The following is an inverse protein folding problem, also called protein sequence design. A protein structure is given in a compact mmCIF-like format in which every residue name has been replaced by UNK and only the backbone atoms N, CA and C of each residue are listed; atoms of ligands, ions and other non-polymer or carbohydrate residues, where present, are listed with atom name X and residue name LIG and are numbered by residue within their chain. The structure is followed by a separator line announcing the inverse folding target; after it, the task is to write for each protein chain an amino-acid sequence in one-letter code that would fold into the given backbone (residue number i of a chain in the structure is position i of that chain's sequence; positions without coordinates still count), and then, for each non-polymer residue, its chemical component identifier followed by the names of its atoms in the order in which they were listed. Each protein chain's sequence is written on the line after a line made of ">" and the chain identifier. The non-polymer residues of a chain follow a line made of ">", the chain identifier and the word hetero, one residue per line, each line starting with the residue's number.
data_IF_262210268855
#
_entry.id   IF_262210268855
#
_cell.length_a   1.000
_cell.length_b   1.000
_cell.length_c   1.000
_cell.angle_alpha   90.00
_cell.angle_beta   90.00
_cell.angle_gamma   90.00
#
_symmetry.space_group_name_H-M   'P 1'
#
loop_
_entity.id
_entity.type
_entity.pdbx_description
1 polymer ?
#
# COMPACT_ATOMS: atom_id res chain seq x y z
N UNK A 1 -13.80 -17.19 -8.43
CA UNK A 1 -12.81 -18.20 -8.55
C UNK A 1 -13.27 -19.16 -7.32
N UNK A 2 -13.44 -20.35 -7.41
CA UNK A 2 -14.16 -20.88 -5.98
C UNK A 2 -12.89 -21.54 -5.47
N UNK A 3 -13.10 -21.70 -3.89
CA UNK A 3 -11.81 -21.39 -2.80
C UNK A 3 -11.16 -22.82 -3.26
N UNK A 4 -9.73 -23.08 -3.30
CA UNK A 4 -9.32 -23.82 -3.01
C UNK A 4 -8.15 -24.51 -1.86
N UNK A 5 -8.90 -25.13 -0.74
CA UNK A 5 -8.22 -25.10 0.41
C UNK A 5 -6.68 -25.67 0.24
N UNK A 6 -6.34 -26.19 -0.49
CA UNK A 6 -5.34 -27.30 -0.65
C UNK A 6 -4.04 -26.04 -1.42
N UNK A 7 -4.28 -25.18 -2.09
CA UNK A 7 -3.87 -24.11 -2.68
C UNK A 7 -3.48 -23.24 -1.52
N UNK A 8 -2.36 -22.75 -1.54
CA UNK A 8 -1.87 -21.46 -0.91
C UNK A 8 -1.85 -20.65 -1.55
N UNK A 9 -2.35 -19.70 -1.36
CA UNK A 9 -2.17 -18.35 -2.33
C UNK A 9 -1.48 -17.25 -1.04
N UNK A 10 -0.21 -16.68 -1.76
CA UNK A 10 0.63 -16.28 -0.51
C UNK A 10 0.06 -14.17 -1.30
N UNK A 11 -0.53 -14.48 -2.22
CA UNK A 11 -0.90 -12.83 -3.08
C UNK A 11 -2.05 -12.38 -3.52
N UNK A 12 -2.54 -11.38 -3.52
CA UNK A 12 -3.56 -11.52 -4.98
C UNK A 12 -5.15 -12.03 -4.70
N UNK A 13 -5.23 -11.56 -3.32
CA UNK A 13 -6.27 -11.91 -2.57
C UNK A 13 -7.10 -10.59 -2.25
N UNK A 14 -8.19 -10.53 -2.98
CA UNK A 14 -8.86 -9.24 -2.91
C UNK A 14 -10.08 -9.58 -1.84
N UNK A 15 -10.13 -8.74 -1.04
CA UNK A 15 -11.28 -8.34 0.12
C UNK A 15 -12.05 -7.19 -0.79
N UNK A 16 -13.23 -7.80 -1.45
CA UNK A 16 -14.08 -7.02 -2.09
C UNK A 16 -14.13 -5.81 -1.54
N UNK A 17 -15.22 -6.23 -0.22
CA UNK A 17 -15.99 -5.69 0.91
C UNK A 17 -15.71 -4.29 1.28
N UNK A 18 -13.87 -4.68 1.44
CA UNK A 18 -13.25 -3.68 1.97
C UNK A 18 -12.41 -2.51 0.76
N UNK A 19 -13.22 -2.74 -0.49
CA UNK A 19 -12.51 -2.10 -1.79
C UNK A 19 -13.87 -0.60 -1.70
N UNK A 20 -13.12 0.64 -1.49
CA UNK A 20 -14.28 1.60 -1.54
C UNK A 20 -13.68 3.21 -2.77
N UNK A 21 -14.12 3.85 -2.93
CA UNK A 21 -13.83 5.10 -4.31
C UNK A 21 -13.82 5.99 -3.54
N UNK A 22 -12.18 6.44 -3.89
CA UNK A 22 -11.55 7.51 -3.18
C UNK A 22 -11.95 8.89 -4.34
N UNK A 23 -11.89 10.38 -4.07
CA UNK A 23 -11.02 11.27 -4.88
C UNK A 23 -9.54 11.51 -4.56
N UNK A 24 -8.67 11.37 -5.99
CA UNK A 24 -7.44 10.65 -5.61
C UNK A 24 -6.81 12.63 -5.46
N UNK A 25 -5.64 12.53 -5.15
CA UNK A 25 -4.64 13.66 -5.12
C UNK A 25 -4.52 14.13 -6.93
N UNK A 26 -4.05 15.70 -7.24
CA UNK A 26 -3.72 16.04 -8.55
C UNK A 26 -2.46 15.49 -8.50
N UNK A 27 -2.01 14.89 -9.53
CA UNK A 27 -0.39 14.53 -10.35
C UNK A 27 -1.04 12.69 -9.98
N UNK A 28 -1.80 11.89 -9.29
CA UNK A 28 -2.19 10.95 -9.62
C UNK A 28 -2.34 10.62 -10.42
N UNK A 29 -1.62 9.24 -11.75
CA UNK A 29 -2.34 8.88 -12.67
C UNK A 29 -2.08 7.25 -12.41
N UNK A 30 -3.11 6.43 -14.12
CA UNK A 30 -2.80 4.88 -14.25
C UNK A 30 -1.67 4.56 -14.08
N UNK A 31 -0.52 5.37 -14.00
CA UNK A 31 1.10 4.06 -13.85
C UNK A 31 0.94 4.33 -12.04
N UNK A 32 -0.01 4.87 -11.49
CA UNK A 32 0.46 4.57 -9.69
C UNK A 32 -0.46 3.42 -9.34
N UNK A 33 -1.01 2.82 -10.00
CA UNK A 33 -2.17 1.64 -9.82
C UNK A 33 -0.82 0.37 -9.08
N UNK A 34 -1.50 0.00 -8.14
CA UNK A 34 -0.86 -0.91 -7.17
C UNK A 34 0.57 -0.01 -6.06
N UNK A 35 0.44 0.65 -6.17
CA UNK A 35 1.04 1.43 -5.08
C UNK A 35 0.27 2.14 -3.74
N UNK A 36 1.00 2.26 -2.54
CA UNK A 36 0.42 2.32 -1.30
C UNK A 36 -0.14 4.26 -1.58
N UNK A 37 -1.14 4.10 -0.92
CA UNK A 37 -1.82 5.48 -0.32
C UNK A 37 -1.99 5.67 1.06
N UNK A 38 -1.89 7.31 1.18
CA UNK A 38 -2.13 7.19 2.49
C UNK A 38 -3.46 8.59 2.29
N UNK A 39 -4.28 8.59 3.88
CA UNK A 39 -5.30 9.86 3.72
C UNK A 39 -5.07 11.19 3.53
N UNK A 40 -5.34 11.86 2.35
CA UNK A 40 -5.23 13.29 2.36
C UNK A 40 -5.58 14.04 3.12
N UNK A 41 -5.03 14.93 4.11
CA UNK A 41 -5.76 15.73 5.11
C UNK A 41 -6.06 16.33 4.72
N UNK A 42 -6.22 17.49 3.24
CA UNK A 42 -5.80 18.71 2.99
C UNK A 42 -7.39 18.76 2.28
N UNK A 43 -8.16 17.64 2.10
CA UNK A 43 -9.97 17.38 1.67
C UNK A 43 -10.66 15.96 2.52
N UNK A 44 -11.60 16.44 2.20
CA UNK A 44 -12.90 14.96 2.62
C UNK A 44 -12.88 14.22 2.03
N UNK A 45 -12.28 12.71 1.97
CA UNK A 45 -12.87 11.83 1.08
C UNK A 45 -11.60 11.80 0.27
N UNK A 46 -10.30 12.21 0.45
CA UNK A 46 -9.62 11.80 -0.76
C UNK A 46 -8.00 11.59 -0.13
N UNK A 47 -6.81 10.77 -0.71
CA UNK A 47 -6.61 9.89 -0.98
C UNK A 47 -5.07 10.34 -1.69
N UNK A 48 -4.01 10.23 -1.51
CA UNK A 48 -2.80 10.42 -2.48
C UNK A 48 -1.85 9.57 -2.14
N UNK A 49 -0.55 9.30 -2.75
CA UNK A 49 0.62 8.53 -2.66
C UNK A 49 1.32 8.37 -1.35
N UNK A 50 1.72 7.49 -0.70
CA UNK A 50 1.95 7.66 0.51
C UNK A 50 3.77 8.00 0.42
N UNK A 51 3.29 9.38 1.37
CA UNK A 51 4.57 10.24 1.71
C UNK A 51 5.66 9.24 2.07
N UNK A 52 6.84 9.74 2.65
CA UNK A 52 7.77 9.01 4.15
C UNK A 52 7.20 9.25 4.77
N UNK A 53 7.65 7.98 5.54
CA UNK A 53 6.77 8.20 6.68
C UNK A 53 5.87 7.65 6.93
N UNK A 54 4.74 8.01 6.08
CA UNK A 54 3.33 7.81 5.99
C UNK A 54 2.53 6.26 6.34
N UNK A 55 1.58 6.58 7.20
CA UNK A 55 1.16 5.59 7.70
C UNK A 55 -0.07 4.90 6.13
N UNK A 56 0.00 3.56 5.93
CA UNK A 56 -0.07 3.06 4.42
C UNK A 56 -1.78 2.65 4.73
N UNK A 57 -3.10 3.84 4.20
CA UNK A 57 -3.81 3.61 4.48
C UNK A 57 -4.46 2.46 3.42
N UNK A 58 -4.24 2.60 2.23
CA UNK A 58 -4.59 1.85 1.53
C UNK A 58 -3.64 0.81 0.98
N UNK A 59 -4.11 0.03 -0.47
CA UNK A 59 -3.22 0.12 -1.92
C UNK A 59 -4.35 0.62 -3.05
N UNK A 60 -4.16 1.45 -4.13
CA UNK A 60 -5.07 1.93 -5.26
C UNK A 60 -4.99 1.06 -6.13
N UNK A 61 -6.16 0.35 -6.38
CA UNK A 61 -6.66 -0.67 -7.07
C UNK A 61 -7.00 0.00 -8.39
N UNK A 62 -7.35 0.75 -8.58
CA UNK A 62 -7.98 1.23 -10.18
C UNK A 62 -7.53 2.85 -10.35
N UNK A 63 -7.62 3.53 -11.23
CA UNK A 63 -7.34 5.24 -11.41
C UNK A 63 -8.23 5.58 -12.87
N UNK A 64 -9.26 6.34 -11.99
CA UNK A 64 -10.21 6.51 -13.29
C UNK A 64 -10.36 8.22 -13.47
N UNK A 65 -10.01 8.84 -14.50
CA UNK A 65 -9.98 10.36 -14.88
C UNK A 65 -11.32 10.81 -15.34
N UNK A 66 -12.10 11.68 -14.40
CA UNK A 66 -13.59 12.07 -14.62
C UNK A 66 -13.64 13.34 -15.97
N UNK A 67 -12.50 13.92 -15.70
CA UNK A 67 -12.58 15.21 -16.44
C UNK A 67 -12.67 16.34 -15.32
N UNK A 68 -11.84 17.48 -16.00
CA UNK A 68 -12.76 18.73 -14.97
C UNK A 68 -11.88 18.72 -13.60
N UNK A 69 -10.22 17.93 -13.30
CA UNK A 69 -9.47 17.69 -12.25
C UNK A 69 -10.60 16.64 -11.42
N UNK A 70 -11.21 15.97 -11.74
CA UNK A 70 -11.72 14.89 -11.14
C UNK A 70 -11.25 13.84 -10.97
N UNK A 71 -10.41 13.25 -10.37
CA UNK A 71 -9.64 12.27 -10.25
C UNK A 71 -10.40 11.54 -9.22
N UNK A 72 -10.51 9.78 -9.92
CA UNK A 72 -11.02 9.19 -8.65
C UNK A 72 -10.16 7.38 -9.17
N UNK A 73 -10.60 6.83 -7.66
CA UNK A 73 -9.66 5.30 -7.79
C UNK A 73 -9.95 4.57 -6.75
N UNK A 74 -10.54 3.17 -7.15
CA UNK A 74 -10.84 2.54 -5.87
C UNK A 74 -9.37 1.75 -4.81
N UNK A 75 -9.67 2.15 -3.48
CA UNK A 75 -8.78 1.81 -2.81
C UNK A 75 -9.27 0.39 -2.08
N UNK A 76 -8.06 -0.56 -2.14
CA UNK A 76 -8.25 -1.82 -1.02
C UNK A 76 -7.59 -1.15 0.23
N UNK A 77 -8.26 -1.12 1.38
CA UNK A 77 -8.34 -0.69 2.29
C UNK A 77 -7.92 -1.83 3.49
N UNK A 78 -8.20 -3.26 3.13
CA UNK A 78 -7.79 -4.51 3.34
C UNK A 78 -7.51 -5.03 2.63
N UNK A 79 -6.28 -6.14 2.58
CA UNK A 79 -5.23 -6.54 1.41
C UNK A 79 -4.25 -7.53 1.80
N UNK A 80 -4.45 -8.86 0.82
CA UNK A 80 -2.85 -9.20 1.00
C UNK A 80 -2.33 -8.96 -0.65
N UNK A 81 -1.48 -8.52 -0.51
CA UNK A 81 -0.34 -8.32 -2.21
C UNK A 81 0.35 -7.55 -1.85
N UNK A 82 1.26 -7.53 -3.46
CA UNK A 82 1.88 -6.40 -3.54
C UNK A 82 2.50 -4.72 -2.95
N UNK A 83 2.70 -4.53 -2.60
CA UNK A 83 3.58 -2.72 -2.61
C UNK A 83 5.02 -2.84 -3.00
N UNK A 84 5.32 -2.37 -3.64
CA UNK A 84 6.56 -1.71 -4.44
C UNK A 84 7.73 -1.18 -3.25
N UNK A 85 8.53 -1.81 -3.14
CA UNK A 85 9.94 -1.00 -1.97
C UNK A 85 10.76 -0.38 -2.75
N UNK A 86 11.02 0.91 -2.11
CA UNK A 86 11.61 2.17 -2.42
C UNK A 86 13.07 1.25 -2.93
N UNK A 87 13.73 2.01 -3.86
CA UNK A 87 15.35 1.59 -4.03
C UNK A 87 15.84 2.40 -3.29
N UNK A 88 17.26 1.27 -3.53
CA UNK A 88 18.32 1.89 -2.69
C UNK A 88 17.91 2.36 -1.23
N UNK A 89 17.02 1.67 -0.59
CA UNK A 89 16.92 1.52 1.25
C UNK A 89 17.91 0.73 1.75
N UNK A 90 18.83 0.71 2.71
CA UNK A 90 19.71 0.38 3.54
C UNK A 90 19.16 0.17 5.06
N UNK A 91 19.85 -0.82 5.58
CA UNK A 91 19.69 -0.87 7.04
C UNK A 91 18.23 -1.25 7.33
N UNK A 92 18.21 -0.39 8.70
CA UNK A 92 16.69 -0.84 8.83
C UNK A 92 15.43 -0.42 8.32
N UNK A 93 15.78 0.32 7.13
CA UNK A 93 14.29 0.76 6.80
C UNK A 93 14.21 -0.20 5.47
N UNK A 94 15.11 -1.44 4.98
CA UNK A 94 14.34 -2.75 4.21
C UNK A 94 13.88 -3.18 4.40
N UNK A 95 12.99 -3.45 3.89
CA UNK A 95 11.35 -4.28 4.80
C UNK A 95 12.19 -6.16 4.43
N UNK A 96 11.92 -6.51 5.93
CA UNK A 96 11.68 -8.22 5.89
C UNK A 96 10.46 -8.73 6.63
N UNK A 97 10.47 -10.02 6.49
CA UNK A 97 9.05 -10.96 6.56
C UNK A 97 9.33 -10.25 8.32
N UNK A 98 7.51 -10.11 8.51
CA UNK A 98 7.54 -9.86 9.32
C UNK A 98 7.08 -8.12 10.39
N UNK A 99 7.78 -7.62 9.01
CA UNK A 99 8.07 -6.43 9.41
C UNK A 99 6.74 -5.26 9.13
N UNK A 100 6.38 -4.00 9.26
CA UNK A 100 5.19 -3.26 9.35
C UNK A 100 5.93 -2.36 7.92
N UNK A 101 5.14 -2.01 7.42
CA UNK A 101 6.16 -1.35 6.12
C UNK A 101 5.11 0.27 6.04
N UNK A 102 5.72 1.33 6.01
CA UNK A 102 5.27 2.52 6.37
C UNK A 102 5.83 3.28 4.42
N UNK A 103 4.72 4.16 3.79
CA UNK A 103 5.53 4.99 2.71
C UNK A 103 6.63 5.31 2.67
N UNK A 104 7.40 5.70 1.55
CA UNK A 104 8.71 5.95 1.39
C UNK A 104 8.75 7.34 0.42
N UNK A 105 7.70 7.90 0.12
CA UNK A 105 7.18 8.54 -0.92
C UNK A 105 7.24 8.03 -2.13
N UNK A 106 6.25 8.89 -3.15
CA UNK A 106 6.07 8.71 -4.19
C UNK A 106 4.77 7.09 -4.22
N UNK A 107 4.40 6.79 -2.80
CA UNK A 107 3.51 5.56 -3.00
C UNK A 107 4.30 3.95 -2.84
N UNK A 108 5.63 4.23 -2.77
CA UNK A 108 6.60 3.23 -2.46
C UNK A 108 6.70 2.75 -1.25
N UNK A 109 7.04 1.94 -0.50
CA UNK A 109 7.44 1.44 0.86
C UNK A 109 8.80 1.25 1.86
N UNK A 110 8.68 1.59 2.79
CA UNK A 110 10.12 0.69 3.25
C UNK A 110 9.26 0.24 4.76
N UNK A 111 10.40 0.01 5.71
CA UNK A 111 10.14 -0.77 7.04
C UNK A 111 9.99 0.28 7.71
N UNK A 112 8.54 0.02 8.92
CA UNK A 112 9.01 1.24 9.82
C UNK A 112 9.93 1.00 11.34
N UNK A 113 10.84 2.18 11.21
CA UNK A 113 11.47 2.20 12.33
C UNK A 113 11.54 3.55 13.14
N UNK A 114 12.27 3.74 14.10
CA UNK A 114 12.66 4.72 14.78
C UNK A 114 13.87 4.99 14.90
N UNK A 115 15.16 5.24 13.74
CA UNK A 115 16.07 5.68 13.33
C UNK A 115 16.99 4.78 13.98
N UNK A 116 16.94 3.29 14.50
CA UNK A 116 17.72 3.06 15.45
C UNK A 116 17.54 1.29 15.29
N UNK A 117 16.51 1.17 15.08
CA UNK A 117 15.74 -0.04 15.45
C UNK A 117 14.54 -0.42 14.32
N UNK A 118 13.74 -1.55 13.90
CA UNK A 118 12.70 -1.77 13.36
C UNK A 118 11.62 -1.60 14.51
N UNK A 119 10.97 -1.71 13.93
CA UNK A 119 9.57 -0.99 15.20
C UNK A 119 8.04 -2.17 14.41
N UNK A 120 7.78 -3.41 14.37
CA UNK A 120 7.02 -3.95 13.91
C UNK A 120 5.55 -3.77 14.29
N UNK A 121 5.04 -3.73 13.99
CA UNK A 121 3.40 -3.52 14.57
C UNK A 121 2.26 -4.42 13.70
N UNK A 122 1.98 -5.37 14.23
CA UNK A 122 1.52 -6.47 13.36
C UNK A 122 -0.34 -5.68 13.07
N UNK A 123 -0.69 -5.10 14.25
CA UNK A 123 -1.63 -4.41 14.28
C UNK A 123 -2.20 -3.46 13.16
N UNK A 124 -1.26 -3.07 12.75
CA UNK A 124 -1.31 -2.07 11.17
C UNK A 124 -1.18 -2.51 10.05
N UNK A 125 -0.09 -3.64 9.61
CA UNK A 125 0.20 -4.49 8.61
C UNK A 125 1.34 -5.47 8.53
N UNK A 126 1.81 -6.21 8.03
CA UNK A 126 2.71 -7.43 8.20
C UNK A 126 3.04 -7.62 7.07
N UNK A 127 4.50 -7.64 6.70
CA UNK A 127 5.41 -8.38 5.08
C UNK A 127 5.23 -9.61 5.34
N UNK A 128 4.38 -10.44 5.03
CA UNK A 128 4.86 -12.39 4.71
C UNK A 128 5.86 -12.50 3.66
N UNK A 129 5.91 -12.14 2.65
CA UNK A 129 6.89 -12.63 1.26
C UNK A 129 7.73 -11.52 1.30
N UNK A 130 8.96 -11.34 0.85
CA UNK A 130 9.94 -10.17 0.26
C UNK A 130 10.52 -10.88 -1.21
N UNK A 131 10.09 -9.55 -1.91
CA UNK A 131 10.83 -9.76 -3.40
C UNK A 131 12.00 -8.92 -3.64
N UNK A 132 12.39 -8.80 -4.78
CA UNK A 132 12.98 -7.81 -5.23
C UNK A 132 13.05 -6.65 -5.40
N UNK A 133 11.64 -5.93 -5.37
CA UNK A 133 11.32 -5.07 -5.52
C UNK A 133 9.81 -4.50 -4.83
N UNK A 134 9.57 -5.76 -4.25
CA UNK A 134 7.80 -5.50 -3.35
C UNK A 134 8.41 -6.45 -2.34
N UNK A 135 7.10 -5.92 -1.53
CA UNK A 135 6.72 -6.89 -0.79
C UNK A 135 5.58 -7.60 -0.80
N UNK A 136 4.92 -8.80 -0.32
CA UNK A 136 3.62 -9.10 -0.14
C UNK A 136 3.31 -8.37 1.02
N UNK A 137 2.16 -7.47 1.32
CA UNK A 137 1.70 -7.26 2.95
C UNK A 137 0.47 -7.54 2.50
N UNK A 138 0.10 -8.10 4.37
CA UNK A 138 -1.18 -8.54 4.98
C UNK A 138 -1.38 -6.99 5.52
N UNK A 139 -2.78 -6.38 5.28
CA UNK A 139 -3.17 -5.35 6.26
C UNK A 139 -4.66 -5.85 6.90
N UNK A 140 -4.81 -5.42 7.79
CA UNK A 140 -6.07 -6.20 9.03
C UNK A 140 -7.15 -4.70 8.77
#
# INVERSE_FOLDING_TARGET
>A
MAYNPNSVVNYTFSFEDFVFTYALAAGTTAADVGKAVELDTSAAGKVKLATDDAAVFGRLETFEDRGNGLLVGAVSRKFRTKLPVKDGLAGNEVPGLGDTVVGAGAGEVKALEDGTSKTPDQNVNTVIEVGTDFVIVEKF
#
